data_IF_463920229785
#
_entry.id   IF_463920229785
#
_cell.length_a   1.000
_cell.length_b   1.000
_cell.length_c   1.000
_cell.angle_alpha   90.00
_cell.angle_beta   90.00
_cell.angle_gamma   90.00
#
_symmetry.space_group_name_H-M   'P 1'
#
loop_
_entity.id
_entity.type
_entity.pdbx_description
1 polymer ?
#
# COMPACT_ATOMS: atom_id res chain seq x y z
N UNK A 1 60.08 -14.58 26.93
CA UNK A 1 58.89 -13.79 27.50
C UNK A 1 58.39 -13.19 26.86
N UNK A 2 57.88 -13.62 25.44
CA UNK A 2 57.38 -12.44 24.80
C UNK A 2 56.04 -11.84 25.50
N UNK A 3 56.14 -10.54 25.31
CA UNK A 3 55.21 -9.65 25.89
C UNK A 3 54.48 -9.30 25.00
N UNK A 4 52.82 -10.36 24.60
CA UNK A 4 52.07 -9.52 23.76
C UNK A 4 51.32 -8.50 24.09
N UNK A 5 51.62 -7.39 23.67
CA UNK A 5 51.11 -5.92 23.88
C UNK A 5 50.02 -6.17 24.51
N UNK A 6 49.37 -5.75 25.15
CA UNK A 6 47.71 -5.10 25.61
C UNK A 6 47.31 -4.53 25.15
N UNK A 7 46.21 -4.55 24.42
CA UNK A 7 45.68 -3.70 23.55
C UNK A 7 45.26 -2.26 23.95
N UNK A 8 45.20 -1.64 22.99
CA UNK A 8 44.91 -0.32 23.15
C UNK A 8 43.37 -0.04 23.07
N UNK A 9 42.67 0.13 24.32
CA UNK A 9 41.47 0.47 24.15
C UNK A 9 40.78 1.81 23.58
N UNK A 10 41.54 2.09 22.48
CA UNK A 10 41.41 3.60 21.98
C UNK A 10 40.05 3.22 20.96
N UNK A 11 38.50 3.33 21.12
CA UNK A 11 37.80 3.60 20.76
C UNK A 11 36.22 3.32 19.70
N UNK A 12 35.78 2.09 20.92
CA UNK A 12 34.42 2.19 20.51
C UNK A 12 33.58 2.90 19.98
N UNK A 13 33.44 3.85 19.93
CA UNK A 13 32.65 4.66 19.23
C UNK A 13 33.15 5.69 18.50
N UNK A 14 32.98 7.00 18.52
CA UNK A 14 33.14 7.72 17.34
C UNK A 14 34.66 7.46 16.14
N UNK A 15 36.22 7.33 16.73
CA UNK A 15 36.71 6.85 15.84
C UNK A 15 36.70 5.08 15.11
N UNK A 16 35.71 4.39 15.68
CA UNK A 16 35.72 3.44 14.89
C UNK A 16 34.65 3.36 13.66
N UNK A 17 33.53 4.14 13.96
CA UNK A 17 32.73 4.85 12.41
C UNK A 17 33.59 5.55 11.21
N UNK A 18 34.28 5.92 11.31
CA UNK A 18 35.70 6.66 10.15
C UNK A 18 36.21 5.28 9.22
N UNK A 19 35.93 4.70 9.88
CA UNK A 19 36.66 3.15 8.97
C UNK A 19 35.61 2.02 8.46
N UNK A 20 33.87 2.59 8.71
CA UNK A 20 32.87 1.92 7.87
C UNK A 20 32.77 1.99 6.72
N UNK A 21 33.54 1.95 6.02
CA UNK A 21 33.39 2.38 4.36
C UNK A 21 32.87 1.18 3.62
N UNK A 22 33.39 0.24 3.96
CA UNK A 22 32.90 -1.06 3.30
C UNK A 22 31.30 -1.34 3.55
N UNK A 23 30.46 -1.48 2.27
CA UNK A 23 28.90 -1.87 2.78
C UNK A 23 29.23 -3.60 2.20
N UNK A 24 28.48 -4.05 3.60
CA UNK A 24 27.50 -5.59 3.42
C UNK A 24 26.71 -5.75 2.96
N UNK A 25 26.04 -5.09 2.57
CA UNK A 25 24.40 -5.34 2.02
C UNK A 25 24.72 -4.05 0.48
N UNK A 26 23.60 -4.66 -0.33
CA UNK A 26 23.26 -4.03 -1.17
C UNK A 26 21.50 -3.86 -1.98
N UNK A 27 20.95 -3.30 -2.92
CA UNK A 27 19.73 -3.46 -3.11
C UNK A 27 19.63 -4.50 -3.48
N UNK A 28 18.32 -5.52 -3.51
CA UNK A 28 18.28 -6.92 -3.70
C UNK A 28 17.14 -6.68 -4.81
N UNK A 29 17.34 -7.08 -5.98
CA UNK A 29 16.62 -7.38 -6.76
C UNK A 29 15.27 -7.79 -6.88
N UNK A 30 15.05 -8.96 -5.95
CA UNK A 30 13.76 -9.55 -6.10
C UNK A 30 12.47 -8.49 -5.30
N UNK A 31 12.97 -7.61 -4.04
CA UNK A 31 12.27 -7.06 -3.15
C UNK A 31 12.40 -5.42 -2.87
N UNK A 32 13.73 -5.15 -3.59
CA UNK A 32 13.68 -4.26 -3.62
C UNK A 32 14.55 -3.08 -2.09
N UNK A 33 14.88 -4.27 -0.95
CA UNK A 33 15.27 -3.60 0.17
C UNK A 33 16.85 -3.42 0.02
N UNK A 34 17.59 -2.92 0.60
CA UNK A 34 18.87 -2.80 0.90
C UNK A 34 19.38 -4.04 2.02
N UNK A 35 19.19 -5.34 1.51
CA UNK A 35 19.34 -6.58 2.23
C UNK A 35 20.09 -7.50 1.51
N UNK A 36 20.77 -7.15 0.42
CA UNK A 36 21.62 -8.34 -0.38
C UNK A 36 22.74 -8.32 0.70
N UNK A 37 23.35 -9.60 1.43
CA UNK A 37 24.80 -9.60 1.50
C UNK A 37 25.72 -10.19 0.65
N UNK A 38 26.67 -9.23 0.16
CA UNK A 38 27.29 -9.59 -0.96
C UNK A 38 28.48 -10.75 -0.76
N UNK A 39 28.86 -10.85 0.06
CA UNK A 39 29.79 -12.61 0.31
C UNK A 39 29.19 -13.48 0.80
N UNK A 40 27.99 -13.15 1.18
CA UNK A 40 27.16 -14.21 1.32
C UNK A 40 26.35 -14.76 0.40
N UNK A 41 25.97 -13.81 -1.07
CA UNK A 41 24.96 -13.93 -2.06
C UNK A 41 23.66 -14.25 -1.69
N UNK A 42 23.02 -13.31 -0.24
CA UNK A 42 22.05 -13.79 -0.19
C UNK A 42 21.22 -12.91 0.66
N UNK A 43 20.00 -12.73 0.10
CA UNK A 43 18.91 -11.69 0.69
C UNK A 43 18.57 -12.29 2.15
N UNK A 44 18.43 -11.38 3.02
CA UNK A 44 18.14 -11.31 4.79
C UNK A 44 16.28 -11.24 4.71
N UNK A 45 15.87 -9.92 4.08
CA UNK A 45 14.72 -10.07 4.14
C UNK A 45 13.98 -11.26 3.26
N UNK A 46 14.33 -11.52 2.06
CA UNK A 46 13.41 -12.41 1.01
C UNK A 46 14.11 -13.56 0.64
N UNK A 47 15.49 -13.80 0.91
CA UNK A 47 15.93 -14.71 1.01
C UNK A 47 16.51 -15.27 -0.76
N UNK A 48 16.50 -14.60 -1.30
CA UNK A 48 17.14 -14.31 -2.77
C UNK A 48 18.31 -14.82 -2.71
N UNK A 49 18.66 -16.19 -3.31
CA UNK A 49 18.36 -16.49 -4.69
C UNK A 49 16.87 -17.66 -4.78
N UNK A 50 16.65 -18.10 -2.98
CA UNK A 50 15.85 -19.46 -2.75
C UNK A 50 14.94 -18.81 -3.92
N UNK A 51 14.20 -20.18 -4.17
CA UNK A 51 12.36 -20.09 -5.08
C UNK A 51 11.60 -19.48 -3.78
N UNK A 52 11.60 -19.83 -2.80
CA UNK A 52 10.74 -19.61 -1.82
C UNK A 52 10.99 -18.18 -1.03
N UNK A 53 10.06 -17.86 -0.50
CA UNK A 53 10.67 -16.27 0.20
C UNK A 53 10.60 -16.68 1.54
N UNK A 54 11.33 -16.07 2.06
CA UNK A 54 11.48 -16.09 3.53
C UNK A 54 10.67 -15.40 4.74
N UNK A 55 10.09 -16.09 5.54
CA UNK A 55 9.11 -16.03 6.21
C UNK A 55 9.44 -16.72 8.03
N UNK A 56 8.89 -15.32 8.69
CA UNK A 56 9.22 -16.34 10.20
C UNK A 56 7.72 -16.01 10.85
N UNK A 57 6.94 -17.39 11.51
CA UNK A 57 5.78 -16.71 12.24
C UNK A 57 6.08 -15.90 13.55
N UNK A 58 7.17 -16.21 14.21
CA UNK A 58 7.45 -14.98 15.37
C UNK A 58 7.73 -13.21 14.94
N UNK A 59 7.26 -12.87 13.49
CA UNK A 59 7.85 -11.83 12.90
C UNK A 59 6.22 -11.34 12.05
N UNK A 60 5.76 -11.07 13.10
CA UNK A 60 4.17 -10.90 12.47
C UNK A 60 4.09 -9.67 11.65
N UNK A 61 4.66 -8.61 12.39
CA UNK A 61 5.03 -7.19 11.69
C UNK A 61 5.65 -7.13 10.22
N UNK A 62 6.59 -8.68 10.38
CA UNK A 62 7.34 -8.35 8.96
C UNK A 62 6.46 -9.00 7.94
N UNK A 63 5.80 -9.86 8.02
CA UNK A 63 4.80 -10.67 7.69
C UNK A 63 3.86 -9.43 6.86
N UNK A 64 3.07 -8.79 7.56
CA UNK A 64 2.23 -7.68 6.95
C UNK A 64 2.93 -7.31 6.02
N UNK A 65 3.97 -6.65 6.43
CA UNK A 65 4.74 -5.18 5.63
C UNK A 65 5.03 -6.12 3.97
N UNK A 66 5.08 -7.75 4.09
CA UNK A 66 5.51 -8.21 2.51
C UNK A 66 4.25 -8.79 1.93
N UNK A 67 3.46 -9.15 2.85
CA UNK A 67 2.05 -10.03 2.63
C UNK A 67 1.09 -9.27 1.12
N UNK A 68 0.75 -10.22 0.70
CA UNK A 68 -0.31 -10.18 -0.54
C UNK A 68 -1.20 -8.87 -0.39
N UNK A 69 -1.16 -7.11 -1.36
CA UNK A 69 -2.46 -6.91 -0.85
C UNK A 69 -1.35 -5.21 -0.58
N UNK A 70 -0.46 -5.42 -0.30
CA UNK A 70 0.36 -4.51 0.38
C UNK A 70 0.91 -3.46 -1.19
N UNK A 71 1.09 -4.43 -2.00
CA UNK A 71 1.38 -3.92 -3.56
C UNK A 71 0.52 -3.47 -4.63
N UNK A 72 0.63 -3.30 -5.99
CA UNK A 72 -0.17 -2.75 -7.14
C UNK A 72 -1.25 -3.86 -7.12
N UNK A 73 -0.97 -5.10 -7.03
CA UNK A 73 -2.10 -6.19 -7.35
C UNK A 73 -2.86 -6.46 -8.75
N UNK A 74 -1.91 -6.34 -9.94
CA UNK A 74 -2.54 -5.48 -10.59
C UNK A 74 -3.18 -6.64 -11.40
N UNK A 75 -2.98 -7.95 -11.27
CA UNK A 75 -3.78 -8.76 -11.59
C UNK A 75 -4.97 -9.37 -10.51
N UNK A 76 -4.54 -9.67 -9.20
CA UNK A 76 -5.64 -9.41 -8.06
C UNK A 76 -6.32 -8.51 -8.12
N UNK A 77 -6.32 -7.31 -8.14
CA UNK A 77 -7.18 -6.43 -8.19
C UNK A 77 -8.44 -6.51 -8.93
N UNK A 78 -8.30 -7.19 -10.11
CA UNK A 78 -9.76 -7.17 -10.65
C UNK A 78 -10.18 -8.60 -10.85
N UNK A 79 -9.61 -9.63 -9.98
CA UNK A 79 -10.07 -10.70 -9.63
C UNK A 79 -11.05 -10.83 -9.01
N UNK A 80 -11.94 -9.95 -7.62
CA UNK A 80 -13.02 -9.84 -6.94
C UNK A 80 -14.30 -9.72 -8.30
N UNK A 81 -13.47 -8.66 -9.10
CA UNK A 81 -14.99 -7.99 -9.74
C UNK A 81 -15.30 -9.38 -11.11
N UNK A 82 -14.10 -10.17 -11.35
CA UNK A 82 -14.65 -10.61 -12.21
C UNK A 82 -15.14 -12.13 -11.62
N UNK A 83 -14.86 -12.51 -10.59
CA UNK A 83 -15.28 -13.55 -9.99
C UNK A 83 -16.89 -13.13 -9.90
N UNK A 84 -17.29 -12.09 -9.36
CA UNK A 84 -19.16 -11.45 -9.32
C UNK A 84 -19.39 -11.90 -10.57
N UNK A 85 -18.72 -11.45 -11.53
CA UNK A 85 -19.52 -11.51 -12.97
C UNK A 85 -19.38 -12.62 -13.89
N UNK A 86 -19.02 -14.16 -13.44
CA UNK A 86 -18.58 -15.50 -13.47
C UNK A 86 -17.52 -15.41 -14.75
N UNK A 87 -16.62 -14.84 -14.83
CA UNK A 87 -15.53 -14.82 -15.55
C UNK A 87 -16.29 -15.03 -17.01
N UNK A 88 -16.88 -13.86 -17.16
CA UNK A 88 -17.18 -13.60 -18.44
C UNK A 88 -16.18 -13.55 -19.30
N UNK A 89 -16.13 -13.89 -20.53
CA UNK A 89 -15.00 -13.23 -21.67
C UNK A 89 -15.80 -13.03 -23.02
N UNK A 90 -15.32 -11.91 -23.43
CA UNK A 90 -15.56 -11.29 -25.25
C UNK A 90 -17.01 -11.30 -25.30
N UNK A 91 -17.71 -10.78 -24.02
CA UNK A 91 -18.82 -9.81 -24.02
C UNK A 91 -18.49 -8.33 -24.54
N UNK A 92 -19.17 -7.73 -25.41
CA UNK A 92 -19.21 -6.30 -25.48
C UNK A 92 -20.21 -5.54 -24.68
N UNK A 93 -20.11 -4.87 -24.09
CA UNK A 93 -20.85 -4.00 -23.50
C UNK A 93 -22.00 -3.04 -23.99
N UNK A 94 -23.06 -3.86 -24.14
CA UNK A 94 -24.43 -3.10 -25.04
C UNK A 94 -24.17 -1.66 -24.90
N UNK A 95 -24.18 -0.70 -26.14
CA UNK A 95 -24.01 0.85 -26.41
C UNK A 95 -24.99 1.25 -25.59
N UNK A 96 -25.15 1.83 -24.60
CA UNK A 96 -25.74 2.68 -23.69
C UNK A 96 -26.39 3.78 -24.51
N UNK A 97 -27.32 3.66 -25.20
CA UNK A 97 -28.13 4.67 -26.34
C UNK A 97 -29.15 5.99 -24.70
N UNK A 98 -27.76 7.01 -25.39
CA UNK A 98 -28.22 8.14 -24.25
C UNK A 98 -29.52 8.72 -24.69
N UNK A 99 -30.70 7.97 -24.32
CA UNK A 99 -32.08 8.94 -24.47
C UNK A 99 -32.01 10.32 -24.55
N UNK A 100 -31.55 11.17 -25.69
CA UNK A 100 -31.84 12.34 -25.57
C UNK A 100 -33.77 12.78 -25.55
N UNK A 101 -34.09 13.93 -24.54
CA UNK A 101 -35.22 14.25 -24.60
C UNK A 101 -35.92 13.49 -23.70
N UNK A 102 -36.37 14.11 -22.90
CA UNK A 102 -37.27 15.62 -22.91
C UNK A 102 -37.10 16.63 -21.40
N UNK A 103 -36.29 18.08 -22.26
CA UNK A 103 -37.03 18.91 -21.61
C UNK A 103 -38.07 19.80 -21.96
N UNK A 104 -39.37 19.34 -21.23
CA UNK A 104 -40.91 19.87 -21.51
C UNK A 104 -41.09 20.72 -20.22
N UNK A 105 -40.48 22.05 -20.84
CA UNK A 105 -41.36 23.05 -20.27
C UNK A 105 -42.54 23.29 -20.39
N UNK A 106 -43.01 22.98 -19.00
CA UNK A 106 -44.63 23.72 -18.80
C UNK A 106 -44.74 23.25 -17.35
N UNK A 107 -43.89 24.63 -16.51
CA UNK A 107 -45.06 24.88 -15.04
C UNK A 107 -45.49 26.40 -15.35
N UNK A 108 -46.80 26.02 -15.66
CA UNK A 108 -47.59 27.10 -15.48
C UNK A 108 -48.77 26.78 -15.12
N UNK A 109 -49.07 27.06 -13.99
CA UNK A 109 -50.44 27.56 -12.85
C UNK A 109 -50.67 26.13 -12.47
N UNK A 110 -50.69 25.78 -11.44
CA UNK A 110 -51.39 25.60 -10.25
C UNK A 110 -51.29 25.99 -9.08
N UNK A 111 -51.53 27.51 -8.91
CA UNK A 111 -51.32 28.22 -7.26
C UNK A 111 -52.67 28.11 -6.68
N UNK A 112 -52.19 27.33 -5.12
CA UNK A 112 -52.88 27.88 -3.59
C UNK A 112 -53.22 26.59 -2.90
N UNK A 113 -53.27 26.24 -1.90
CA UNK A 113 -53.35 25.50 -0.64
C UNK A 113 -53.03 24.20 -0.57
N UNK A 114 -52.44 23.54 0.36
CA UNK A 114 -52.26 23.68 2.09
C UNK A 114 -51.02 23.45 2.49
N UNK A 115 -50.46 24.51 3.02
CA UNK A 115 -49.28 24.51 4.42
C UNK A 115 -49.10 23.19 4.68
N UNK A 116 -47.71 23.03 4.76
CA UNK A 116 -46.94 23.02 6.32
C UNK A 116 -46.04 22.44 5.76
N UNK A 117 -44.63 22.79 5.94
CA UNK A 117 -43.30 22.09 6.21
C UNK A 117 -42.34 22.82 6.60
N UNK A 118 -41.48 23.35 7.39
CA UNK A 118 -40.49 24.38 7.74
C UNK A 118 -39.08 23.71 7.72
N UNK A 119 -38.45 24.77 6.32
CA UNK A 119 -37.25 25.29 6.26
C UNK A 119 -36.53 25.32 7.61
N UNK A 120 -35.55 24.27 8.36
CA UNK A 120 -34.62 25.11 9.44
C UNK A 120 -33.39 25.05 8.88
N UNK A 121 -32.41 25.80 8.79
CA UNK A 121 -31.36 26.86 8.34
C UNK A 121 -30.01 25.80 8.68
N UNK A 122 -28.85 26.22 7.82
CA UNK A 122 -27.75 25.42 7.70
C UNK A 122 -26.85 25.27 9.02
N UNK A 123 -26.98 26.05 9.95
CA UNK A 123 -25.90 26.94 11.02
C UNK A 123 -25.40 26.30 12.38
N UNK A 124 -25.96 25.06 12.67
CA UNK A 124 -25.26 24.42 13.62
C UNK A 124 -25.18 23.05 14.17
N UNK A 125 -24.38 22.11 13.24
CA UNK A 125 -23.86 20.99 13.28
C UNK A 125 -22.13 21.15 13.12
N UNK A 126 -21.17 22.46 13.43
CA UNK A 126 -19.94 22.29 13.21
C UNK A 126 -18.89 22.18 14.12
N UNK A 127 -19.83 22.06 15.59
CA UNK A 127 -19.16 21.65 17.00
C UNK A 127 -19.39 20.80 17.75
N UNK A 128 -19.93 19.48 16.77
CA UNK A 128 -20.10 18.45 18.30
C UNK A 128 -19.08 17.09 17.24
N UNK A 129 -18.10 17.26 17.02
CA UNK A 129 -16.74 16.24 17.12
C UNK A 129 -15.59 17.08 17.67
N UNK A 130 -15.23 16.83 19.20
CA UNK A 130 -14.45 17.20 19.79
C UNK A 130 -13.86 15.88 20.63
#
# INVERSE_FOLDING_TARGET
MKLKKSGNVQGNGTESFGKRRNKTHTLCVRCGRHSFHFQNSRCSTCAFPATRKRTYNWSVKAIRRKTTRTGRMRYLRHGPRRFKTGFREGTEAALRKKVAAASTSGITRIEEHILGCPTLPISETFWRIG
#
